data_IF_836418396008
#
_entry.id   IF_836418396008
#
_cell.length_a   1.000
_cell.length_b   1.000
_cell.length_c   1.000
_cell.angle_alpha   90.00
_cell.angle_beta   90.00
_cell.angle_gamma   90.00
#
_symmetry.space_group_name_H-M   'P 1'
#
loop_
_entity.id
_entity.type
_entity.pdbx_description
1 polymer ?
#
# COMPACT_ATOMS: atom_id res chain seq x y z
N UNK A 1 -11.80 8.20 12.40
CA UNK A 1 -12.33 7.39 11.62
C UNK A 1 -11.34 6.18 11.02
N UNK A 2 -11.76 5.26 11.64
CA UNK A 2 -10.83 4.08 11.67
C UNK A 2 -10.85 2.82 10.45
N UNK A 3 -9.99 2.65 9.59
CA UNK A 3 -10.15 2.25 7.92
C UNK A 3 -10.67 0.06 9.03
N UNK A 4 -12.00 -0.23 8.77
CA UNK A 4 -11.95 -1.43 9.07
C UNK A 4 -10.68 -2.41 7.84
N UNK A 5 -9.91 -3.77 8.79
CA UNK A 5 -8.79 -4.28 8.85
C UNK A 5 -9.40 -5.49 7.50
N UNK A 6 -8.81 -5.58 6.50
CA UNK A 6 -8.80 -6.67 5.44
C UNK A 6 -9.22 -7.75 5.61
N UNK A 7 -8.40 -8.39 7.00
CA UNK A 7 -8.23 -9.71 7.65
C UNK A 7 -7.87 -9.54 8.68
N UNK A 8 -8.46 -10.49 10.08
CA UNK A 8 -8.04 -10.73 11.31
C UNK A 8 -6.96 -11.87 11.25
N UNK A 9 -5.98 -12.29 12.21
CA UNK A 9 -4.62 -12.85 12.52
C UNK A 9 -5.88 -14.19 12.73
N UNK A 10 -5.84 -15.02 11.40
CA UNK A 10 -6.09 -16.17 11.45
C UNK A 10 -7.19 -16.68 10.88
N UNK A 11 -7.92 -15.60 9.86
CA UNK A 11 -8.77 -15.74 9.44
C UNK A 11 -8.72 -16.79 8.40
N UNK A 12 -10.01 -17.54 7.32
CA UNK A 12 -9.86 -18.14 6.31
C UNK A 12 -9.65 -17.64 5.09
N UNK A 13 -9.10 -18.16 4.53
CA UNK A 13 -8.84 -17.52 2.91
C UNK A 13 -10.34 -17.15 2.01
N UNK A 14 -10.74 -17.83 2.22
CA UNK A 14 -12.44 -17.78 1.56
C UNK A 14 -13.26 -16.34 1.93
N UNK A 15 -13.47 -16.39 3.42
CA UNK A 15 -14.18 -15.62 4.56
C UNK A 15 -13.37 -13.73 4.31
N UNK A 16 -11.83 -13.71 3.74
CA UNK A 16 -10.88 -12.95 4.17
C UNK A 16 -11.07 -12.09 2.41
N UNK A 17 -11.74 -12.78 1.40
CA UNK A 17 -11.72 -12.19 0.03
C UNK A 17 -13.28 -11.45 0.31
N UNK A 18 -14.15 -11.81 1.06
CA UNK A 18 -15.66 -10.73 0.80
C UNK A 18 -15.62 -9.83 2.16
N UNK A 19 -14.90 -9.78 3.39
CA UNK A 19 -14.19 -8.60 4.22
C UNK A 19 -13.12 -7.86 3.42
N UNK A 20 -12.30 -8.25 2.67
CA UNK A 20 -11.59 -7.26 1.61
C UNK A 20 -12.19 -6.46 0.77
N UNK A 21 -13.17 -7.23 -0.03
CA UNK A 21 -14.31 -6.16 -0.87
C UNK A 21 -15.04 -5.41 -0.15
N UNK A 22 -15.96 -5.81 1.02
CA UNK A 22 -16.61 -4.46 1.59
C UNK A 22 -15.50 -3.84 2.92
N UNK A 23 -14.54 -4.14 2.97
CA UNK A 23 -13.21 -2.88 3.29
C UNK A 23 -13.03 -2.00 2.12
N UNK A 24 -13.34 -2.50 1.11
CA UNK A 24 -12.46 -1.95 -0.31
C UNK A 24 -13.57 -1.16 -0.83
N UNK A 25 -14.76 -1.34 -0.78
CA UNK A 25 -16.01 -0.91 -0.85
C UNK A 25 -16.45 0.94 -0.06
N UNK A 26 -16.15 0.24 1.42
CA UNK A 26 -15.94 1.18 2.33
C UNK A 26 -14.85 2.12 2.16
N UNK A 27 -13.63 1.55 1.47
CA UNK A 27 -12.00 2.52 1.18
C UNK A 27 -12.19 3.49 -0.05
N UNK A 28 -13.45 3.00 -0.77
CA UNK A 28 -13.73 3.69 -1.63
C UNK A 28 -14.25 4.98 -1.63
N UNK A 29 -15.70 4.94 -0.86
CA UNK A 29 -16.64 5.75 -0.15
C UNK A 29 -15.92 6.77 0.82
N UNK A 30 -14.74 6.43 1.81
CA UNK A 30 -13.73 6.86 2.20
C UNK A 30 -12.76 7.95 1.48
N UNK A 31 -12.51 7.86 0.75
CA UNK A 31 -11.41 7.78 -0.26
C UNK A 31 -12.10 9.16 -1.18
N UNK A 32 -13.07 9.23 -1.43
CA UNK A 32 -13.82 10.34 -2.15
C UNK A 32 -14.32 11.17 -1.28
N UNK A 33 -14.77 10.71 -0.36
CA UNK A 33 -15.36 11.91 0.77
C UNK A 33 -14.24 12.73 1.32
N UNK A 34 -13.12 11.96 2.20
CA UNK A 34 -11.43 12.83 2.47
C UNK A 34 -10.70 13.48 1.15
N UNK A 35 -10.86 13.08 0.63
CA UNK A 35 -9.81 13.08 -1.03
C UNK A 35 -8.94 13.77 -0.54
N UNK A 36 -7.98 12.87 0.30
CA UNK A 36 -6.23 12.58 0.66
C UNK A 36 -5.47 13.25 -0.56
N UNK A 37 -4.75 13.87 -0.53
CA UNK A 37 -3.71 14.27 -0.98
C UNK A 37 -2.01 13.17 -0.88
N UNK A 38 -2.45 13.04 0.29
CA UNK A 38 -1.48 12.22 0.09
C UNK A 38 -1.82 10.87 1.16
N UNK A 39 -1.12 9.90 0.47
CA UNK A 39 -1.54 8.06 0.97
C UNK A 39 -0.54 7.62 1.26
N UNK A 40 0.46 7.99 2.37
CA UNK A 40 1.23 6.77 3.49
C UNK A 40 0.64 5.59 3.59
N UNK A 41 1.59 4.33 3.24
CA UNK A 41 1.03 3.22 3.66
C UNK A 41 2.25 2.32 3.81
N UNK A 42 2.31 1.23 4.61
CA UNK A 42 3.11 0.49 5.64
C UNK A 42 3.07 -1.07 5.80
N UNK A 43 2.78 -1.46 4.12
CA UNK A 43 3.07 -2.75 3.99
C UNK A 43 1.65 -4.01 4.69
N UNK A 44 0.54 -3.31 5.04
CA UNK A 44 -0.52 -4.43 5.47
C UNK A 44 -1.31 -5.11 4.48
N UNK A 45 -1.90 -6.34 4.05
CA UNK A 45 -2.32 -6.56 2.62
C UNK A 45 -3.66 -5.61 2.56
N UNK A 46 -4.11 -5.00 3.62
CA UNK A 46 -4.98 -4.00 3.71
C UNK A 46 -4.98 -2.93 2.67
N UNK A 47 -3.87 -2.65 2.77
CA UNK A 47 -3.39 -0.72 2.13
C UNK A 47 -3.57 -1.72 0.44
N UNK A 48 -2.96 -2.31 -0.05
CA UNK A 48 -2.73 -2.94 -1.68
C UNK A 48 -4.46 -2.43 -2.17
N UNK A 49 -5.78 -2.77 -1.78
CA UNK A 49 -6.69 -2.39 -2.46
C UNK A 49 -6.80 -1.14 -2.66
N UNK A 50 -6.45 -0.45 -1.47
CA UNK A 50 -6.29 1.11 -1.12
C UNK A 50 -5.74 2.00 -2.27
N UNK A 51 -3.99 1.40 -2.07
CA UNK A 51 -3.55 1.91 -2.95
C UNK A 51 -4.10 1.48 -4.88
N UNK A 52 -4.50 0.16 -4.81
CA UNK A 52 -5.05 -0.32 -6.20
C UNK A 52 -6.19 1.14 -6.88
N UNK A 53 -6.95 1.34 -5.88
CA UNK A 53 -7.78 2.51 -5.89
C UNK A 53 -7.13 3.69 -6.40
N UNK A 54 -6.49 4.21 -5.67
CA UNK A 54 -5.80 5.64 -6.00
C UNK A 54 -5.30 5.41 -7.09
N UNK A 55 -4.48 4.26 -7.70
CA UNK A 55 -4.18 3.84 -9.20
C UNK A 55 -5.07 4.19 -9.84
N UNK A 56 -6.15 3.47 -9.82
CA UNK A 56 -7.06 3.63 -10.78
C UNK A 56 -8.15 4.69 -10.70
N UNK A 57 -7.93 5.88 -10.27
CA UNK A 57 -8.58 7.21 -10.12
C UNK A 57 -7.39 7.84 -10.68
N UNK A 58 -6.32 7.81 -10.51
CA UNK A 58 -5.12 8.34 -11.58
C UNK A 58 -5.37 7.89 -12.52
N UNK A 59 -5.71 6.31 -13.16
CA UNK A 59 -5.83 6.22 -14.72
C UNK A 59 -7.16 6.58 -15.48
N UNK A 60 -8.17 7.24 -14.65
CA UNK A 60 -8.96 8.17 -14.97
C UNK A 60 -9.31 9.56 -15.09
N UNK A 61 -8.44 9.76 -14.55
CA UNK A 61 -7.40 11.34 -14.58
C UNK A 61 -7.75 11.95 -13.74
N UNK A 62 -8.36 11.48 -12.36
CA UNK A 62 -8.46 12.20 -11.26
C UNK A 62 -7.22 11.74 -10.32
N UNK A 63 -5.98 12.99 -10.47
CA UNK A 63 -4.90 13.17 -10.19
C UNK A 63 -4.31 13.68 -8.60
N UNK A 64 -5.60 13.86 -7.88
CA UNK A 64 -5.69 13.77 -6.45
C UNK A 64 -4.64 13.92 -5.48
N UNK A 65 -4.38 12.39 -5.25
CA UNK A 65 -3.73 11.48 -4.23
C UNK A 65 -2.43 10.72 -5.21
N UNK A 66 -1.55 10.99 -4.12
CA UNK A 66 -0.03 10.54 -3.85
C UNK A 66 0.27 9.55 -3.63
N UNK A 67 0.86 8.06 -3.49
CA UNK A 67 0.73 6.73 -3.08
C UNK A 67 2.39 6.90 -2.59
N UNK A 68 2.51 6.82 -1.48
CA UNK A 68 3.96 6.51 -0.89
C UNK A 68 3.77 5.61 -0.37
N UNK A 69 4.68 4.72 -0.02
CA UNK A 69 4.54 3.34 0.18
C UNK A 69 6.22 3.00 1.20
N UNK A 70 6.18 3.00 2.31
CA UNK A 70 7.31 2.82 3.13
C UNK A 70 7.39 1.59 3.62
N UNK A 71 8.55 0.53 3.46
CA UNK A 71 8.40 -0.75 3.84
C UNK A 71 9.28 -0.64 4.90
N UNK A 72 8.37 -2.24 5.43
CA UNK A 72 8.58 -2.29 7.10
C UNK A 72 10.45 -2.22 7.17
N UNK A 73 10.43 -1.89 8.29
CA UNK A 73 11.99 -2.05 8.58
C UNK A 73 12.40 -3.33 9.01
N UNK A 74 11.70 -4.51 9.47
CA UNK A 74 11.55 -5.99 9.86
C UNK A 74 12.36 -6.55 8.34
N UNK A 75 12.15 -5.94 7.23
CA UNK A 75 12.07 -6.46 6.19
C UNK A 75 13.25 -6.52 5.66
N UNK A 76 14.85 -6.94 5.73
CA UNK A 76 16.02 -6.66 5.43
C UNK A 76 16.39 -7.24 4.06
N UNK A 77 16.12 -8.16 3.94
CA UNK A 77 16.63 -9.08 2.96
C UNK A 77 15.97 -8.90 1.58
N UNK A 78 14.22 -9.10 1.98
CA UNK A 78 13.45 -8.96 1.05
C UNK A 78 12.17 -7.92 0.92
N UNK A 79 11.71 -7.45 -0.30
CA UNK A 79 10.94 -6.79 0.65
C UNK A 79 9.13 -7.88 0.58
N UNK A 80 8.10 -6.89 1.31
CA UNK A 80 7.46 -7.80 2.06
C UNK A 80 6.59 -8.20 0.60
N UNK A 81 5.37 -9.07 0.64
CA UNK A 81 4.39 -9.78 -0.93
C UNK A 81 3.79 -8.40 -0.82
N UNK A 82 2.95 -7.46 -0.22
CA UNK A 82 2.55 -6.44 -0.71
C UNK A 82 3.38 -5.21 -1.17
N UNK A 83 4.40 -5.54 -0.44
CA UNK A 83 5.20 -4.04 -1.20
C UNK A 83 5.98 -4.57 -2.64
N UNK A 84 6.03 -5.80 -2.76
CA UNK A 84 7.03 -6.35 -3.82
C UNK A 84 5.81 -6.42 -4.86
N UNK A 85 4.58 -6.19 -4.62
CA UNK A 85 3.15 -6.60 -5.57
C UNK A 85 3.29 -4.80 -5.83
N UNK A 86 3.09 -3.89 -4.80
CA UNK A 86 3.12 -2.77 -5.16
C UNK A 86 4.26 -2.18 -6.41
N UNK A 87 5.13 -2.43 -5.65
CA UNK A 87 6.74 -2.43 -6.41
C UNK A 87 6.42 -2.77 -8.42
N UNK A 88 6.30 -4.13 -8.27
CA UNK A 88 5.86 -4.66 -9.58
C UNK A 88 4.90 -3.81 -10.49
N UNK A 89 3.11 -3.46 -9.91
CA UNK A 89 2.62 -2.87 -10.28
C UNK A 89 2.70 -1.55 -10.72
N UNK A 90 3.46 -0.65 -10.14
CA UNK A 90 3.93 0.65 -10.43
C UNK A 90 2.46 0.93 -9.67
N UNK A 91 2.20 0.53 -8.48
CA UNK A 91 1.12 1.47 -7.51
C UNK A 91 1.36 2.75 -7.14
N UNK A 92 2.86 2.63 -6.56
CA UNK A 92 3.32 3.66 -5.32
C UNK A 92 4.15 4.37 -6.61
N UNK A 93 3.80 6.03 -6.18
CA UNK A 93 4.21 7.09 -6.76
C UNK A 93 6.13 7.31 -6.07
N UNK A 94 6.23 6.81 -5.08
CA UNK A 94 7.46 6.82 -4.08
C UNK A 94 7.20 5.55 -3.14
N UNK A 95 8.71 5.13 -3.37
CA UNK A 95 8.82 3.37 -2.85
C UNK A 95 9.97 3.89 -1.74
N UNK A 96 9.60 3.58 -0.45
CA UNK A 96 10.97 3.69 -0.03
C UNK A 96 11.28 2.99 1.12
N UNK A 97 12.73 2.33 1.04
CA UNK A 97 13.46 1.15 1.64
C UNK A 97 14.26 2.40 2.98
N UNK A 98 14.37 1.21 3.92
CA UNK A 98 15.00 1.42 5.14
C UNK A 98 16.27 0.61 5.31
N UNK A 99 16.85 -0.67 3.84
CA UNK A 99 18.12 -1.08 3.91
C UNK A 99 18.64 -0.69 2.80
N UNK A 100 20.16 -0.22 2.26
CA UNK A 100 20.81 -0.20 1.26
C UNK A 100 20.79 -1.36 0.49
N UNK A 101 21.13 -2.68 0.90
CA UNK A 101 20.74 -3.71 0.39
C UNK A 101 19.53 -4.17 -0.43
N UNK A 102 18.13 -3.23 0.09
CA UNK A 102 16.91 -3.29 -1.20
C UNK A 102 17.22 -2.47 -1.98
N UNK A 103 17.28 -0.97 -1.93
CA UNK A 103 17.89 -0.39 -2.44
C UNK A 103 18.56 -0.91 -4.37
N UNK A 104 19.64 -1.96 -3.41
CA UNK A 104 20.44 -2.44 -4.40
C UNK A 104 20.03 -3.05 -5.44
N UNK A 105 19.09 -4.22 -4.61
CA UNK A 105 17.83 -4.94 -5.15
C UNK A 105 17.15 -4.62 -6.51
N UNK A 106 16.57 -3.54 -6.03
CA UNK A 106 15.23 -2.42 -6.43
C UNK A 106 15.63 -1.09 -6.52
N UNK A 107 15.86 -0.54 -7.65
CA UNK A 107 16.98 0.80 -7.84
C UNK A 107 15.89 2.08 -7.61
N UNK A 108 14.48 1.44 -8.11
CA UNK A 108 13.68 2.63 -7.80
C UNK A 108 12.75 2.70 -6.89
N UNK A 109 13.29 1.97 -5.86
CA UNK A 109 13.27 2.32 -4.43
C UNK A 109 14.38 3.41 -4.04
N UNK A 110 13.69 4.18 -2.79
CA UNK A 110 14.73 5.50 -2.58
C UNK A 110 14.78 5.04 -1.10
N UNK A 111 16.31 4.55 -0.95
CA UNK A 111 16.84 4.52 0.68
C UNK A 111 16.31 5.55 1.32
N UNK A 112 16.08 5.28 2.39
CA UNK A 112 15.73 6.70 3.21
C UNK A 112 16.22 6.27 4.41
N UNK A 113 16.75 5.47 5.15
CA UNK A 113 17.44 5.19 5.94
C UNK A 113 16.54 4.63 7.72
N UNK A 114 17.11 4.42 8.57
CA UNK A 114 16.11 3.96 9.64
C UNK A 114 15.23 4.90 10.26
N UNK A 115 13.97 4.68 9.72
CA UNK A 115 12.50 5.83 10.00
C UNK A 115 11.83 5.13 11.29
N UNK A 116 12.70 5.74 12.08
CA UNK A 116 11.83 5.66 13.61
C UNK A 116 10.53 6.38 13.65
#
# INVERSE_FOLDING_TARGET
MQIYRSREVGQSYFTSVWTTLVAMAHALWLMTKIRPQVILCNGPGTCVPLCAIAFFFKVVGVRWSSVFYVESIARVRRLSLSGLLLYKLRIADQFFVQWPQLQRQYPRAHYVGCLM
#
